data_IF_606905353915
#
_entry.id   IF_606905353915
#
_cell.length_a   1.000
_cell.length_b   1.000
_cell.length_c   1.000
_cell.angle_alpha   90.00
_cell.angle_beta   90.00
_cell.angle_gamma   90.00
#
_symmetry.space_group_name_H-M   'P 1'
#
loop_
_entity.id
_entity.type
_entity.pdbx_description
1 polymer ?
#
# COMPACT_ATOMS: atom_id res chain seq x y z
N UNK A 1 7.34 6.85 5.66
CA UNK A 1 7.75 5.83 4.56
C UNK A 1 7.09 6.42 2.75
N UNK A 2 7.93 6.81 2.34
CA UNK A 2 7.59 7.19 1.04
C UNK A 2 6.51 6.35 0.50
N UNK A 3 6.62 4.87 0.72
CA UNK A 3 6.02 3.87 -0.01
C UNK A 3 4.65 3.59 0.20
N UNK A 4 3.90 4.21 1.02
CA UNK A 4 2.91 4.13 1.76
C UNK A 4 2.32 5.37 1.18
N UNK A 5 2.82 6.53 0.93
CA UNK A 5 2.19 7.76 0.57
C UNK A 5 1.96 7.16 -1.10
N UNK A 6 3.12 6.78 -1.60
CA UNK A 6 2.66 6.34 -2.87
C UNK A 6 1.72 5.48 -3.15
N UNK A 7 1.60 4.35 -2.53
CA UNK A 7 0.65 3.49 -2.68
C UNK A 7 -0.86 3.82 -2.12
N UNK A 8 -1.03 4.89 -0.99
CA UNK A 8 -2.31 5.19 -0.66
C UNK A 8 -2.99 6.42 -2.01
N UNK A 9 -1.64 6.98 -3.08
CA UNK A 9 -2.40 7.63 -3.80
C UNK A 9 -2.37 6.99 -4.94
N UNK A 10 -1.87 5.70 -5.49
CA UNK A 10 -2.31 4.77 -6.57
C UNK A 10 -3.29 3.95 -6.28
N UNK A 11 -3.51 3.68 -4.65
CA UNK A 11 -5.35 3.17 -5.00
C UNK A 11 -6.38 4.05 -4.81
N UNK A 12 -6.09 5.32 -4.25
CA UNK A 12 -6.80 6.51 -4.38
C UNK A 12 -7.55 6.80 -6.22
N UNK A 13 -6.49 6.70 -6.42
CA UNK A 13 -6.18 7.01 -8.22
C UNK A 13 -7.60 5.23 -9.12
N UNK A 14 -7.45 4.90 -8.26
CA UNK A 14 -8.15 3.54 -8.61
C UNK A 14 -9.90 2.80 -7.96
N UNK A 15 -10.18 4.29 -7.58
CA UNK A 15 -11.14 4.90 -6.66
C UNK A 15 -11.67 4.20 -5.58
N UNK A 16 -10.66 3.61 -5.12
CA UNK A 16 -10.50 3.13 -3.34
C UNK A 16 -10.73 3.91 -2.31
N UNK A 17 -11.56 4.14 -1.13
CA UNK A 17 -12.03 4.86 -0.59
C UNK A 17 -11.30 4.18 1.00
N UNK A 18 -11.47 5.81 1.49
CA UNK A 18 -10.78 5.76 2.89
C UNK A 18 -10.84 4.59 3.90
N UNK A 19 -12.33 4.15 3.45
CA UNK A 19 -12.41 2.86 4.26
C UNK A 19 -12.20 1.38 3.91
N UNK A 20 -11.99 1.32 2.55
CA UNK A 20 -10.84 0.60 2.07
C UNK A 20 -9.15 0.67 2.50
N UNK A 21 -8.94 1.79 3.15
CA UNK A 21 -7.52 1.62 3.16
C UNK A 21 -7.14 2.29 4.89
N UNK A 22 -8.02 2.15 5.70
CA UNK A 22 -8.07 2.18 7.00
C UNK A 22 -7.17 1.33 7.36
N UNK A 23 -6.50 1.38 8.33
CA UNK A 23 -5.24 0.97 8.78
C UNK A 23 -6.11 0.69 10.55
N UNK A 24 -5.34 -0.47 11.00
CA UNK A 24 -5.01 -0.94 12.41
C UNK A 24 -3.48 -1.38 12.71
N UNK A 25 -3.29 -0.51 13.17
CA UNK A 25 -1.59 -0.14 13.56
C UNK A 25 -0.97 0.17 12.68
N UNK A 26 0.06 -1.05 12.19
CA UNK A 26 0.66 -1.19 10.75
C UNK A 26 0.51 -1.78 9.68
N UNK A 27 -1.46 -2.55 9.83
CA UNK A 27 -1.55 -3.22 8.72
C UNK A 27 -2.88 -2.70 8.41
N UNK A 28 -3.55 -2.95 7.22
CA UNK A 28 -4.97 -2.68 6.92
C UNK A 28 -6.00 -3.64 7.17
N UNK A 29 -6.98 -3.14 7.70
CA UNK A 29 -7.95 -3.67 8.26
C UNK A 29 -8.40 -4.28 7.12
N UNK A 30 -8.75 -4.00 5.73
CA UNK A 30 -9.20 -5.18 4.41
C UNK A 30 -8.03 -5.70 4.11
N UNK A 31 -8.42 -7.16 4.17
CA UNK A 31 -7.22 -8.25 4.25
C UNK A 31 -6.55 -8.18 2.72
N UNK A 32 -8.09 -7.99 1.48
CA UNK A 32 -7.21 -7.98 0.22
C UNK A 32 -6.62 -6.37 0.18
N UNK A 33 -6.96 -5.54 0.90
CA UNK A 33 -5.65 -4.55 0.43
C UNK A 33 -4.01 -4.54 0.93
N UNK A 34 -4.16 -5.67 2.57
CA UNK A 34 -3.02 -6.08 2.79
C UNK A 34 -2.36 -6.85 1.97
N UNK A 35 -2.93 -7.42 1.79
CA UNK A 35 -2.46 -8.59 0.36
C UNK A 35 -2.03 -7.08 -0.92
N UNK A 36 -2.51 -6.30 -1.47
CA UNK A 36 -2.01 -5.56 -2.09
C UNK A 36 -0.79 -4.89 -1.98
N UNK A 37 -0.65 -4.45 -0.74
CA UNK A 37 0.26 -3.50 0.13
C UNK A 37 1.38 -4.46 0.46
N UNK A 38 1.18 -5.91 0.68
CA UNK A 38 2.16 -6.58 0.74
C UNK A 38 2.85 -7.00 -0.75
N UNK A 39 2.68 -6.99 -1.92
CA UNK A 39 2.97 -7.09 -3.13
C UNK A 39 3.57 -5.88 -3.18
N UNK A 40 3.07 -4.73 -3.20
CA UNK A 40 3.84 -3.76 -3.29
C UNK A 40 4.71 -2.91 -3.21
N UNK A 41 4.74 -3.46 -1.41
CA UNK A 41 5.95 -3.37 -0.90
C UNK A 41 7.48 -3.91 -1.43
N UNK A 42 7.05 -5.37 -1.69
CA UNK A 42 8.17 -6.27 -2.20
C UNK A 42 8.77 -5.91 -3.25
N UNK A 43 7.61 -5.28 -4.43
CA UNK A 43 8.99 -4.79 -5.37
C UNK A 43 9.22 -3.50 -5.21
N UNK A 44 8.70 -2.59 -4.83
CA UNK A 44 9.36 -1.14 -3.86
C UNK A 44 10.67 -1.33 -3.41
N UNK A 45 10.92 -2.90 -2.25
CA UNK A 45 12.15 -2.66 -1.64
C UNK A 45 13.43 -3.07 -2.60
N UNK A 46 12.87 -4.34 -3.50
CA UNK A 46 13.52 -4.77 -4.50
C UNK A 46 14.01 -3.62 -5.42
N UNK A 47 13.47 -2.54 -5.79
CA UNK A 47 13.54 -1.09 -6.63
C UNK A 47 14.81 -0.12 -5.85
N UNK A 48 14.22 -0.17 -4.62
CA UNK A 48 15.06 0.80 -3.75
C UNK A 48 16.69 -0.35 -3.43
N UNK A 49 16.70 -1.37 -3.27
CA UNK A 49 17.76 -1.83 -3.43
C UNK A 49 18.62 -1.74 -5.26
N UNK A 50 17.89 -1.96 -6.00
CA UNK A 50 18.56 -1.37 -7.41
C UNK A 50 18.91 0.60 -7.56
N UNK A 51 18.37 1.21 -6.74
CA UNK A 51 18.46 2.45 -6.83
C UNK A 51 19.85 2.55 -5.87
#
# INVERSE_FOLDING_TARGET
MKARQVFTALMASKGYTHADLAMSGDKYINSAMQGRWNYFIAGWEMRGVCD
#
